data_IF_109699244880
#
_entry.id   IF_109699244880
#
_cell.length_a   1.000
_cell.length_b   1.000
_cell.length_c   1.000
_cell.angle_alpha   90.00
_cell.angle_beta   90.00
_cell.angle_gamma   90.00
#
_symmetry.space_group_name_H-M   'P 1'
#
loop_
_entity.id
_entity.type
_entity.pdbx_description
1 polymer ?
#
# COMPACT_ATOMS: atom_id res chain seq x y z
N UNK A 1 -42.35 51.72 -36.97
CA UNK A 1 -42.81 50.03 -36.82
C UNK A 1 -42.28 49.25 -36.90
N UNK A 2 -41.51 48.95 -38.06
CA UNK A 2 -40.64 47.81 -38.12
C UNK A 2 -39.25 47.40 -37.30
N UNK A 3 -38.73 48.86 -37.29
CA UNK A 3 -37.70 48.84 -35.94
C UNK A 3 -38.10 48.43 -34.60
N UNK A 4 -39.49 48.95 -34.51
CA UNK A 4 -39.89 48.32 -32.88
C UNK A 4 -40.41 46.61 -32.93
N UNK A 5 -40.87 45.99 -33.86
CA UNK A 5 -40.63 45.08 -33.98
C UNK A 5 -39.63 44.03 -34.19
N UNK A 6 -38.34 44.36 -34.65
CA UNK A 6 -37.25 44.05 -34.66
C UNK A 6 -36.55 44.10 -33.46
N UNK A 7 -36.97 44.95 -32.52
CA UNK A 7 -36.27 44.70 -31.03
C UNK A 7 -36.92 43.68 -30.11
N UNK A 8 -38.43 43.96 -30.66
CA UNK A 8 -39.39 42.77 -29.64
C UNK A 8 -38.99 41.44 -30.19
N UNK A 9 -38.51 41.19 -31.27
CA UNK A 9 -37.94 39.78 -32.27
C UNK A 9 -36.57 39.41 -31.54
N UNK A 10 -35.65 40.88 -31.41
CA UNK A 10 -34.44 40.53 -31.24
C UNK A 10 -34.29 40.31 -29.85
N UNK A 11 -34.87 40.23 -28.91
CA UNK A 11 -34.65 40.24 -27.69
C UNK A 11 -34.91 38.52 -27.36
N UNK A 12 -36.22 38.11 -28.23
CA UNK A 12 -36.47 36.54 -27.99
C UNK A 12 -35.35 35.74 -28.54
N UNK A 13 -34.36 36.49 -29.75
CA UNK A 13 -33.26 35.51 -30.30
C UNK A 13 -32.28 35.23 -29.80
N UNK A 14 -32.06 36.27 -28.52
CA UNK A 14 -30.76 36.60 -27.79
C UNK A 14 -31.09 36.13 -26.19
N UNK A 15 -32.68 36.24 -26.20
CA UNK A 15 -33.15 35.32 -24.72
C UNK A 15 -33.47 33.83 -24.57
N UNK A 16 -33.03 32.77 -25.88
CA UNK A 16 -33.16 31.87 -25.66
C UNK A 16 -31.93 31.01 -24.44
N UNK A 17 -32.27 31.55 -23.19
CA UNK A 17 -31.09 30.86 -22.43
C UNK A 17 -30.78 29.20 -22.67
N UNK A 18 -29.28 28.91 -22.94
CA UNK A 18 -29.46 27.65 -23.91
C UNK A 18 -29.78 26.94 -22.48
N UNK A 19 -30.83 26.01 -22.96
CA UNK A 19 -31.04 24.64 -21.88
C UNK A 19 -30.21 23.93 -21.44
N UNK A 20 -29.58 24.30 -20.38
CA UNK A 20 -28.06 23.45 -19.96
C UNK A 20 -28.82 22.17 -19.90
N UNK A 21 -28.53 21.07 -20.69
CA UNK A 21 -29.42 19.70 -20.37
C UNK A 21 -28.57 18.94 -19.56
N UNK A 22 -29.16 18.28 -18.32
CA UNK A 22 -28.76 17.67 -17.35
C UNK A 22 -28.87 16.07 -17.90
N UNK A 23 -27.65 15.73 -17.51
CA UNK A 23 -27.36 14.55 -18.33
C UNK A 23 -27.12 13.02 -17.10
N UNK A 24 -27.87 12.31 -16.86
CA UNK A 24 -26.83 10.98 -16.10
C UNK A 24 -25.61 9.95 -16.55
N UNK A 25 -25.06 10.18 -15.82
CA UNK A 25 -23.44 9.52 -16.11
C UNK A 25 -23.69 7.91 -16.75
N UNK A 26 -24.62 7.80 -16.00
CA UNK A 26 -25.53 6.24 -16.66
C UNK A 26 -25.78 6.06 -18.40
N UNK A 27 -26.62 7.25 -18.18
CA UNK A 27 -27.42 7.43 -20.04
C UNK A 27 -26.27 8.52 -21.31
N UNK A 28 -25.11 9.04 -20.60
CA UNK A 28 -24.58 9.88 -21.37
C UNK A 28 -23.77 9.27 -22.43
N UNK A 29 -23.57 8.01 -21.97
CA UNK A 29 -22.88 7.58 -23.34
C UNK A 29 -23.90 6.56 -24.52
N UNK A 30 -25.18 6.53 -24.20
CA UNK A 30 -25.82 6.03 -24.84
C UNK A 30 -26.68 7.52 -25.37
N UNK A 31 -26.55 8.19 -24.86
CA UNK A 31 -27.35 9.32 -25.35
C UNK A 31 -26.05 10.08 -26.60
N UNK A 32 -25.07 9.90 -26.49
CA UNK A 32 -24.08 10.46 -27.42
C UNK A 32 -23.91 9.74 -28.19
N UNK A 33 -24.32 8.30 -28.33
CA UNK A 33 -24.13 7.09 -29.69
C UNK A 33 -25.27 7.96 -30.21
N UNK A 34 -26.69 7.80 -29.64
CA UNK A 34 -27.65 8.33 -30.51
C UNK A 34 -27.77 9.64 -31.46
N UNK A 35 -26.76 10.76 -30.86
CA UNK A 35 -26.78 12.19 -31.11
C UNK A 35 -25.99 11.72 -32.55
N UNK A 36 -24.61 10.92 -32.08
CA UNK A 36 -23.70 10.90 -33.10
C UNK A 36 -24.19 10.21 -34.43
N UNK A 37 -25.28 9.30 -34.57
CA UNK A 37 -25.70 8.48 -35.04
C UNK A 37 -25.88 9.09 -36.68
N UNK A 38 -26.73 10.58 -36.73
CA UNK A 38 -26.51 11.03 -38.30
C UNK A 38 -25.35 11.36 -38.88
N UNK A 39 -24.02 11.75 -37.35
CA UNK A 39 -23.13 11.71 -38.80
C UNK A 39 -22.30 10.79 -38.42
N UNK A 40 -22.52 9.28 -38.10
CA UNK A 40 -21.78 7.90 -38.08
C UNK A 40 -22.75 7.70 -39.71
N UNK A 41 -23.67 7.91 -40.08
CA UNK A 41 -24.52 7.75 -41.04
C UNK A 41 -24.14 8.55 -42.08
N UNK A 42 -23.75 9.82 -42.55
CA UNK A 42 -23.23 10.64 -43.20
C UNK A 42 -21.84 10.52 -43.69
N UNK A 43 -20.79 9.67 -42.82
CA UNK A 43 -19.71 9.11 -42.90
C UNK A 43 -19.61 7.48 -43.51
N UNK A 44 -20.72 6.67 -43.20
CA UNK A 44 -20.99 5.40 -43.94
C UNK A 44 -21.35 5.87 -45.47
N UNK A 45 -22.47 6.68 -45.51
CA UNK A 45 -22.52 7.01 -46.92
C UNK A 45 -21.25 7.18 -48.34
N UNK A 46 -20.84 8.61 -47.13
CA UNK A 46 -19.62 8.86 -48.08
C UNK A 46 -18.29 7.51 -48.45
N UNK A 47 -18.38 6.94 -47.79
CA UNK A 47 -17.31 5.77 -47.66
C UNK A 47 -18.07 5.02 -48.66
N UNK A 48 -19.82 4.32 -48.62
CA UNK A 48 -20.13 3.64 -49.51
C UNK A 48 -19.95 3.96 -50.94
N UNK A 49 -20.41 5.43 -51.28
CA UNK A 49 -20.09 5.58 -52.38
C UNK A 49 -18.33 5.51 -52.98
N UNK A 50 -17.60 6.12 -52.23
CA UNK A 50 -16.42 5.48 -52.49
C UNK A 50 -15.76 4.15 -52.14
N UNK A 51 -16.68 3.15 -51.79
CA UNK A 51 -16.45 1.43 -52.05
C UNK A 51 -16.77 1.65 -53.60
N UNK A 52 -17.91 2.39 -54.16
CA UNK A 52 -18.24 2.08 -55.31
C UNK A 52 -17.30 2.07 -56.64
N UNK A 53 -17.00 3.60 -56.18
CA UNK A 53 -15.68 3.96 -57.36
C UNK A 53 -14.91 3.24 -57.21
N UNK A 54 -14.43 2.32 -56.15
CA UNK A 54 -13.23 1.14 -56.22
C UNK A 54 -13.87 -0.25 -56.21
N UNK A 55 -15.03 -0.19 -56.41
CA UNK A 55 -15.43 -1.88 -56.86
C UNK A 55 -15.35 -1.57 -58.99
N UNK A 56 -15.87 -0.21 -59.36
CA UNK A 56 -15.49 0.41 -60.70
C UNK A 56 -14.38 -0.05 -61.20
N UNK A 57 -13.64 0.93 -60.09
CA UNK A 57 -11.88 0.61 -60.53
C UNK A 57 -11.09 -0.64 -60.87
N UNK A 58 -11.79 -1.55 -60.11
CA UNK A 58 -11.46 -3.36 -60.04
C UNK A 58 -11.47 -3.81 -60.98
N UNK A 59 -13.24 -3.27 -61.71
CA UNK A 59 -13.42 -3.88 -63.38
C UNK A 59 -12.75 -3.36 -64.22
N UNK A 60 -12.27 -2.29 -64.14
CA UNK A 60 -11.28 -1.16 -65.13
C UNK A 60 -9.89 -2.16 -65.14
N UNK A 61 -9.13 -2.42 -63.58
CA UNK A 61 -8.21 -2.87 -63.70
C UNK A 61 -8.21 -4.47 -64.33
N UNK A 62 -9.07 -5.38 -63.86
CA UNK A 62 -9.12 -6.50 -64.57
C UNK A 62 -9.13 -6.67 -66.50
N UNK A 63 -9.59 -5.59 -66.93
CA UNK A 63 -9.78 -5.23 -68.22
C UNK A 63 -8.56 -4.90 -68.39
N UNK A 64 -7.83 -4.31 -67.86
CA UNK A 64 -6.50 -3.95 -68.46
C UNK A 64 -5.99 -5.47 -68.43
N UNK A 65 -5.50 -5.69 -67.32
CA UNK A 65 -4.84 -6.86 -67.37
C UNK A 65 -5.21 -7.82 -68.39
N UNK A 66 -6.64 -8.33 -68.34
CA UNK A 66 -7.21 -9.26 -69.79
C UNK A 66 -6.32 -8.53 -71.06
N UNK A 67 -6.29 -7.30 -71.33
CA UNK A 67 -5.65 -6.97 -72.58
C UNK A 67 -4.30 -6.73 -72.57
N UNK A 68 -3.76 -6.65 -71.32
CA UNK A 68 -2.19 -6.95 -71.27
C UNK A 68 -1.89 -8.44 -71.77
N UNK A 69 -2.39 -9.34 -71.03
CA UNK A 69 -2.34 -10.98 -71.10
C UNK A 69 -2.45 -11.09 -72.74
N UNK A 70 -3.37 -10.45 -73.50
CA UNK A 70 -3.64 -10.75 -74.65
C UNK A 70 -2.97 -10.05 -76.09
N UNK A 71 -2.44 -8.89 -75.69
CA UNK A 71 -2.01 -7.94 -76.21
C UNK A 71 -0.67 -8.83 -77.18
N UNK A 72 -0.83 -8.05 -78.36
CA UNK A 72 0.27 -8.93 -79.25
C UNK A 72 1.86 -8.25 -79.75
N UNK A 73 2.42 -8.19 -79.84
CA UNK A 73 3.79 -7.59 -80.19
C UNK A 73 3.49 -7.04 -81.75
N UNK A 74 3.79 -5.44 -81.51
CA UNK A 74 3.89 -4.71 -82.72
C UNK A 74 4.94 -5.00 -83.53
N UNK A 75 6.15 -5.02 -82.78
CA UNK A 75 7.06 -6.09 -84.10
C UNK A 75 7.61 -7.28 -83.01
N UNK A 76 7.16 -8.47 -84.04
CA UNK A 76 7.05 -9.86 -83.92
C UNK A 76 8.22 -10.21 -83.93
N UNK A 77 9.26 -9.58 -84.93
CA UNK A 77 10.97 -9.62 -85.41
C UNK A 77 11.51 -9.51 -84.51
N UNK A 78 11.72 -10.11 -83.00
CA UNK A 78 12.54 -9.82 -81.87
C UNK A 78 13.52 -11.04 -81.56
N UNK A 79 14.33 -10.68 -80.66
CA UNK A 79 15.46 -12.30 -80.68
C UNK A 79 14.87 -13.25 -79.81
N UNK A 80 14.39 -14.39 -79.89
CA UNK A 80 13.79 -15.24 -78.72
C UNK A 80 13.93 -15.46 -77.68
N UNK A 81 15.43 -14.85 -77.37
CA UNK A 81 15.45 -14.60 -75.94
C UNK A 81 14.34 -13.34 -75.29
N UNK A 82 14.57 -12.61 -76.09
CA UNK A 82 14.22 -10.76 -75.41
C UNK A 82 12.76 -11.69 -75.27
N UNK A 83 11.48 -12.50 -76.22
CA UNK A 83 10.75 -12.58 -76.48
C UNK A 83 10.37 -13.70 -75.32
N UNK A 84 11.31 -14.55 -74.59
CA UNK A 84 11.01 -15.30 -73.56
C UNK A 84 11.41 -14.42 -72.21
N UNK A 85 12.02 -13.47 -72.03
CA UNK A 85 12.06 -12.35 -71.00
C UNK A 85 10.79 -11.55 -70.96
N UNK A 86 10.32 -11.00 -71.77
CA UNK A 86 9.22 -10.14 -71.90
C UNK A 86 7.69 -11.47 -71.55
N UNK A 87 7.03 -12.42 -72.09
CA UNK A 87 6.45 -13.59 -71.66
C UNK A 87 6.59 -13.25 -70.42
N UNK A 88 7.97 -14.04 -69.64
CA UNK A 88 7.90 -14.40 -67.91
C UNK A 88 7.90 -13.25 -67.75
N UNK A 89 8.20 -11.78 -67.35
CA UNK A 89 7.74 -10.78 -66.76
C UNK A 89 6.64 -10.01 -67.13
N UNK A 90 5.32 -11.04 -68.25
CA UNK A 90 4.34 -10.47 -68.12
C UNK A 90 3.44 -11.15 -67.38
N UNK A 91 3.81 -12.56 -67.24
CA UNK A 91 3.03 -13.31 -66.31
C UNK A 91 3.16 -13.19 -64.59
N UNK A 92 4.70 -12.82 -64.49
CA UNK A 92 4.73 -12.24 -63.47
C UNK A 92 3.97 -11.15 -62.64
N UNK A 93 4.12 -10.08 -63.84
CA UNK A 93 3.16 -8.90 -63.56
C UNK A 93 1.74 -9.56 -63.32
N UNK A 94 1.41 -9.49 -64.18
CA UNK A 94 -0.25 -9.68 -64.01
C UNK A 94 -0.61 -10.91 -63.10
N UNK A 95 0.55 -11.44 -62.70
CA UNK A 95 0.07 -12.52 -61.51
C UNK A 95 0.08 -11.35 -59.71
N UNK A 96 1.20 -10.88 -59.88
CA UNK A 96 1.15 -9.75 -58.72
C UNK A 96 0.25 -9.06 -58.81
N UNK A 97 -0.35 -8.12 -60.02
CA UNK A 97 -1.12 -7.38 -60.14
C UNK A 97 -2.75 -8.15 -59.46
N UNK A 98 -3.13 -8.91 -60.16
CA UNK A 98 -4.37 -9.95 -60.19
C UNK A 98 -4.37 -10.01 -57.93
N UNK A 99 -2.90 -10.81 -57.59
CA UNK A 99 -3.25 -10.99 -56.78
C UNK A 99 -3.67 -9.43 -55.26
N UNK A 100 -2.83 -8.70 -55.87
CA UNK A 100 -3.02 -7.48 -55.70
C UNK A 100 -4.67 -6.65 -55.76
N UNK A 101 -5.26 -7.02 -56.37
CA UNK A 101 -6.35 -7.08 -56.84
C UNK A 101 -7.77 -7.47 -55.88
N UNK A 102 -7.60 -9.08 -55.73
CA UNK A 102 -7.93 -9.64 -55.30
C UNK A 102 -7.91 -9.40 -53.56
N UNK A 103 -7.01 -8.13 -52.89
CA UNK A 103 -7.30 -7.87 -51.62
C UNK A 103 -8.07 -6.34 -52.15
N UNK A 104 -8.44 -5.88 -52.85
CA UNK A 104 -9.03 -4.62 -53.21
C UNK A 104 -11.04 -5.11 -53.18
N UNK A 105 -11.48 -6.51 -53.09
CA UNK A 105 -12.31 -6.92 -52.88
C UNK A 105 -12.88 -6.91 -51.30
N UNK A 106 -13.69 -5.55 -51.25
CA UNK A 106 -14.17 -5.11 -49.70
C UNK A 106 -15.45 -5.35 -49.54
N UNK A 107 -15.71 -6.64 -48.77
CA UNK A 107 -17.18 -6.82 -48.59
C UNK A 107 -17.54 -6.55 -47.19
N UNK A 108 -16.80 -6.05 -46.41
CA UNK A 108 -17.28 -5.21 -45.08
C UNK A 108 -17.46 -3.64 -45.27
N UNK A 109 -18.28 -3.33 -44.79
CA UNK A 109 -18.71 -2.17 -45.22
C UNK A 109 -18.62 -1.40 -43.42
N UNK A 110 -18.28 -1.96 -42.58
CA UNK A 110 -18.22 -1.26 -41.10
C UNK A 110 -16.96 -0.20 -40.90
N UNK A 111 -16.97 0.93 -40.01
CA UNK A 111 -16.62 1.70 -40.35
C UNK A 111 -14.89 1.23 -39.38
N UNK A 112 -15.16 0.66 -38.36
CA UNK A 112 -13.68 0.16 -37.73
C UNK A 112 -13.13 -0.98 -39.19
N UNK A 113 -13.62 -1.77 -39.47
CA UNK A 113 -13.19 -2.64 -40.51
C UNK A 113 -12.56 -1.81 -41.33
N UNK A 114 -12.73 -0.87 -42.22
CA UNK A 114 -12.41 0.13 -43.32
C UNK A 114 -11.05 1.21 -42.56
N UNK A 115 -11.23 1.45 -41.45
CA UNK A 115 -10.16 2.29 -40.80
C UNK A 115 -8.89 1.05 -40.71
N UNK A 116 -9.31 -0.35 -40.15
CA UNK A 116 -8.57 -1.34 -40.51
C UNK A 116 -7.53 -1.38 -41.64
N UNK A 117 -8.75 -1.56 -42.72
CA UNK A 117 -8.04 -1.74 -44.28
C UNK A 117 -6.95 -0.36 -44.50
N UNK A 118 -7.96 0.68 -44.38
CA UNK A 118 -6.94 2.23 -45.03
C UNK A 118 -5.64 1.95 -44.28
N UNK A 119 -5.60 1.13 -43.34
CA UNK A 119 -4.08 1.79 -42.65
C UNK A 119 -3.30 0.32 -43.34
N UNK A 120 -3.68 -0.39 -43.62
CA UNK A 120 -2.40 -1.61 -44.52
C UNK A 120 -2.76 -1.38 -45.71
N UNK A 121 -3.70 -0.58 -46.50
CA UNK A 121 -3.30 -0.85 -47.52
C UNK A 121 -2.07 -0.31 -48.24
N UNK A 122 -1.54 0.94 -47.53
CA UNK A 122 -0.04 1.12 -47.63
C UNK A 122 0.97 0.46 -48.01
N UNK A 123 0.61 -0.64 -47.15
CA UNK A 123 1.70 -2.04 -47.02
C UNK A 123 1.38 -2.58 -48.42
N UNK A 124 0.26 -2.52 -48.91
CA UNK A 124 -0.02 -3.53 -50.10
C UNK A 124 0.48 -3.03 -51.30
N UNK A 125 0.28 -1.52 -51.51
CA UNK A 125 0.65 -0.67 -52.89
C UNK A 125 2.53 -1.25 -52.68
N UNK A 126 2.58 -0.54 -51.58
CA UNK A 126 4.22 -1.04 -51.26
C UNK A 126 4.79 -2.15 -52.08
N UNK A 127 4.41 -3.16 -51.45
CA UNK A 127 4.84 -4.56 -51.86
C UNK A 127 4.13 -4.78 -53.37
N UNK A 128 3.46 -4.53 -53.72
CA UNK A 128 3.21 -4.76 -55.22
C UNK A 128 3.86 -3.99 -56.15
N UNK A 129 4.25 -2.49 -55.59
CA UNK A 129 5.10 -1.78 -56.34
C UNK A 129 7.16 -2.25 -56.74
N UNK A 130 7.26 -2.56 -55.08
CA UNK A 130 8.80 -3.61 -55.17
C UNK A 130 8.60 -4.64 -55.83
N UNK A 131 7.74 -5.60 -55.90
CA UNK A 131 7.46 -6.60 -56.20
C UNK A 131 7.39 -6.92 -57.72
N UNK A 132 6.89 -5.58 -58.86
CA UNK A 132 6.57 -5.16 -59.81
C UNK A 132 7.06 -4.49 -60.69
N UNK A 133 8.25 -3.66 -59.94
CA UNK A 133 9.26 -2.63 -60.79
C UNK A 133 9.64 -3.26 -61.96
N UNK A 134 10.88 -4.61 -61.95
CA UNK A 134 11.16 -4.70 -62.63
C UNK A 134 10.39 -5.43 -64.15
N UNK A 135 9.35 -6.02 -63.61
CA UNK A 135 8.63 -6.20 -64.73
C UNK A 135 7.73 -5.34 -65.37
N UNK A 136 7.15 -4.47 -64.56
CA UNK A 136 6.96 -2.98 -65.17
C UNK A 136 7.80 -2.44 -66.23
N UNK A 137 8.74 -2.33 -66.10
CA UNK A 137 10.21 -1.85 -66.81
C UNK A 137 10.24 -2.46 -67.69
N UNK A 138 10.54 -3.61 -67.82
CA UNK A 138 10.79 -4.75 -69.11
C UNK A 138 9.38 -4.75 -70.07
N UNK A 139 7.94 -4.49 -69.61
CA UNK A 139 6.95 -4.77 -70.16
C UNK A 139 6.45 -3.29 -70.94
N UNK A 140 7.11 -2.09 -70.01
CA UNK A 140 7.15 -0.56 -71.00
C UNK A 140 7.60 -1.10 -72.30
N UNK A 141 8.91 -1.29 -72.37
CA UNK A 141 9.85 -1.28 -73.91
C UNK A 141 8.53 -1.84 -75.06
N UNK A 142 7.39 -2.70 -74.60
CA UNK A 142 6.48 -3.80 -75.55
C UNK A 142 5.11 -3.51 -75.30
N UNK A 143 4.77 -3.27 -74.51
CA UNK A 143 3.41 -2.74 -73.90
C UNK A 143 3.35 -1.60 -73.34
N UNK A 144 3.82 -0.53 -73.58
CA UNK A 144 3.20 0.68 -72.76
C UNK A 144 2.14 0.77 -72.04
N UNK A 145 1.07 1.16 -73.63
CA UNK A 145 -0.13 1.39 -73.05
C UNK A 145 -1.07 0.62 -72.58
N UNK A 146 -0.79 -0.57 -72.36
CA UNK A 146 -1.04 -1.92 -71.84
C UNK A 146 -0.86 -1.52 -70.28
N UNK A 147 0.20 -1.39 -70.08
CA UNK A 147 1.01 -1.58 -68.94
C UNK A 147 0.35 0.04 -68.25
N UNK A 148 0.80 0.96 -69.07
CA UNK A 148 0.07 2.55 -68.22
C UNK A 148 -1.17 2.63 -68.19
N UNK A 149 -1.85 1.94 -68.58
CA UNK A 149 -3.40 1.44 -67.98
C UNK A 149 -3.50 1.25 -66.93
N UNK A 150 -3.13 0.15 -66.59
CA UNK A 150 -2.74 -0.76 -65.28
C UNK A 150 -2.16 0.35 -64.18
N UNK A 151 -1.32 1.08 -64.87
CA UNK A 151 -0.18 1.63 -63.47
C UNK A 151 -1.09 3.13 -63.46
N UNK A 152 -2.21 3.32 -64.29
CA UNK A 152 -3.06 4.45 -63.89
C UNK A 152 -4.31 4.07 -63.44
N UNK A 153 -4.93 2.65 -63.08
CA UNK A 153 -5.79 2.15 -62.42
C UNK A 153 -5.47 1.94 -60.55
N UNK A 154 -3.56 1.34 -61.06
CA UNK A 154 -3.23 1.24 -59.39
C UNK A 154 -2.98 2.95 -58.52
N UNK A 155 -2.61 3.98 -59.40
CA UNK A 155 -2.87 5.06 -58.80
C UNK A 155 -4.30 5.98 -58.49
N UNK A 156 -5.10 5.44 -59.57
CA UNK A 156 -6.37 5.66 -58.86
C UNK A 156 -6.97 4.77 -57.74
N UNK A 157 -6.53 3.96 -57.43
CA UNK A 157 -6.76 3.22 -56.38
C UNK A 157 -6.20 3.66 -54.99
N UNK A 158 -4.72 4.35 -54.86
CA UNK A 158 -4.60 4.93 -54.05
C UNK A 158 -4.64 6.48 -53.98
N UNK A 159 -5.52 6.93 -54.91
CA UNK A 159 -6.37 8.25 -54.58
C UNK A 159 -7.94 7.95 -54.02
N UNK A 160 -7.99 6.93 -54.28
CA UNK A 160 -9.59 6.37 -53.73
C UNK A 160 -9.73 6.26 -52.33
N UNK A 161 -8.33 5.56 -51.67
CA UNK A 161 -8.11 5.00 -50.64
C UNK A 161 -7.55 6.37 -49.76
N UNK A 162 -7.14 7.34 -50.10
CA UNK A 162 -6.71 8.75 -50.13
C UNK A 162 -8.24 9.33 -49.34
N UNK A 163 -9.15 9.25 -50.59
CA UNK A 163 -10.50 9.47 -50.46
C UNK A 163 -10.84 9.17 -48.98
N UNK A 164 -11.14 8.04 -49.04
CA UNK A 164 -11.39 7.44 -47.68
C UNK A 164 -11.04 7.65 -46.48
N UNK A 165 -9.22 7.56 -46.67
CA UNK A 165 -8.90 7.60 -45.29
C UNK A 165 -9.09 9.21 -44.48
N UNK A 166 -9.76 10.26 -45.82
CA UNK A 166 -9.57 11.44 -45.34
C UNK A 166 -11.40 11.51 -44.57
N UNK A 167 -12.33 10.69 -45.68
CA UNK A 167 -14.23 10.33 -45.15
C UNK A 167 -13.69 9.87 -43.51
N UNK A 168 -13.08 8.60 -43.29
CA UNK A 168 -13.14 7.84 -42.13
C UNK A 168 -12.39 8.68 -41.17
N UNK A 169 -11.46 9.78 -41.41
CA UNK A 169 -10.67 10.74 -40.00
C UNK A 169 -11.53 12.03 -39.84
N UNK A 170 -12.90 11.92 -40.28
CA UNK A 170 -13.54 12.60 -39.84
C UNK A 170 -13.72 13.27 -38.20
N UNK A 171 -13.01 14.67 -37.76
CA UNK A 171 -12.95 15.33 -36.67
C UNK A 171 -13.64 14.93 -35.86
N UNK A 172 -14.85 15.63 -36.08
CA UNK A 172 -15.99 15.15 -34.99
C UNK A 172 -16.37 14.03 -34.64
N UNK A 173 -16.18 12.90 -35.48
CA UNK A 173 -16.42 11.51 -35.20
C UNK A 173 -14.76 11.04 -34.16
N UNK A 174 -13.96 11.62 -34.92
CA UNK A 174 -12.88 11.31 -33.96
C UNK A 174 -13.27 11.70 -32.44
N UNK A 175 -13.55 13.25 -32.33
CA UNK A 175 -13.87 13.24 -31.10
C UNK A 175 -14.99 12.52 -30.45
N UNK A 176 -15.96 12.39 -30.77
CA UNK A 176 -16.96 11.15 -30.46
C UNK A 176 -16.25 10.20 -29.74
N UNK A 177 -15.82 9.71 -30.73
CA UNK A 177 -15.06 8.02 -29.81
C UNK A 177 -14.22 8.67 -28.79
N UNK A 178 -13.70 9.73 -28.50
CA UNK A 178 -12.79 10.47 -27.69
C UNK A 178 -13.42 10.24 -26.29
N UNK A 179 -14.79 10.79 -26.51
CA UNK A 179 -15.71 11.26 -25.88
C UNK A 179 -16.46 10.52 -24.81
N UNK A 180 -16.61 8.93 -25.53
CA UNK A 180 -17.12 7.81 -24.73
C UNK A 180 -15.88 7.72 -24.08
N UNK A 181 -14.98 7.43 -24.57
CA UNK A 181 -13.61 6.66 -24.04
C UNK A 181 -13.60 7.41 -22.63
N UNK A 182 -13.15 8.82 -22.53
CA UNK A 182 -13.38 9.93 -21.54
C UNK A 182 -14.86 9.48 -20.58
N UNK A 183 -16.06 9.33 -21.45
CA UNK A 183 -17.38 8.97 -20.14
C UNK A 183 -17.03 7.46 -19.45
N UNK A 184 -16.82 6.44 -20.59
CA UNK A 184 -16.56 4.98 -19.93
C UNK A 184 -15.18 5.32 -18.51
N UNK A 185 -14.38 5.93 -18.76
CA UNK A 185 -12.95 6.06 -17.53
C UNK A 185 -13.89 6.75 -16.57
N UNK A 186 -14.71 7.98 -16.55
CA UNK A 186 -15.77 8.58 -15.59
C UNK A 186 -16.72 7.64 -14.58
N UNK A 187 -17.18 6.87 -15.60
CA UNK A 187 -17.96 5.97 -14.98
C UNK A 187 -17.10 4.92 -13.89
N UNK A 188 -16.18 4.18 -14.35
CA UNK A 188 -14.58 3.25 -13.87
C UNK A 188 -14.50 4.39 -12.30
N UNK A 189 -14.02 5.33 -12.80
CA UNK A 189 -13.82 6.33 -11.83
C UNK A 189 -14.82 6.70 -9.95
N UNK A 190 -15.84 6.68 -10.88
CA UNK A 190 -17.25 6.70 -9.79
C UNK A 190 -17.39 5.74 -9.27
N UNK A 191 -17.66 4.82 -9.92
CA UNK A 191 -17.64 3.66 -9.11
C UNK A 191 -16.79 3.08 -8.05
N UNK A 192 -15.37 3.36 -8.40
CA UNK A 192 -14.04 3.27 -7.71
C UNK A 192 -14.06 4.05 -5.95
N UNK A 193 -14.94 5.04 -6.45
CA UNK A 193 -15.35 6.17 -5.42
C UNK A 193 -16.25 5.69 -4.52
N UNK A 194 -17.41 5.13 -4.96
CA UNK A 194 -18.63 4.72 -4.63
C UNK A 194 -17.69 3.68 -3.63
N UNK A 195 -16.94 2.58 -3.75
CA UNK A 195 -16.35 1.48 -3.21
C UNK A 195 -15.33 2.19 -1.97
N UNK A 196 -14.59 3.00 -2.17
CA UNK A 196 -13.82 3.71 -1.43
C UNK A 196 -14.74 4.59 -0.24
N UNK A 197 -15.97 4.98 -0.44
CA UNK A 197 -16.68 5.39 0.52
C UNK A 197 -17.27 4.26 1.38
N UNK A 198 -17.74 3.22 1.05
CA UNK A 198 -18.27 2.33 1.53
C UNK A 198 -16.96 1.29 2.42
N UNK A 199 -16.20 1.11 2.14
CA UNK A 199 -14.56 0.49 2.61
C UNK A 199 -14.17 1.79 3.74
N UNK A 200 -14.56 2.97 3.37
CA UNK A 200 -14.41 3.83 4.89
C UNK A 200 -15.17 3.74 5.53
N UNK A 201 -16.58 3.81 5.47
CA UNK A 201 -17.61 3.63 6.57
C UNK A 201 -17.98 2.21 7.35
N UNK A 202 -16.77 1.12 6.84
CA UNK A 202 -16.95 0.29 7.34
C UNK A 202 -15.63 0.28 8.22
N UNK A 203 -14.11 0.66 7.93
CA UNK A 203 -13.33 1.19 8.49
C UNK A 203 -13.62 1.89 9.15
N UNK A 204 -14.42 2.87 9.26
CA UNK A 204 -14.70 4.02 10.90
C UNK A 204 -15.36 3.20 11.68
N UNK A 205 -16.75 2.25 11.51
CA UNK A 205 -16.97 1.40 12.48
C UNK A 205 -16.51 0.38 13.24
N UNK A 206 -14.95 0.21 12.30
CA UNK A 206 -13.95 -1.04 13.26
C UNK A 206 -13.49 -0.57 13.87
N UNK A 207 -12.84 0.71 13.44
CA UNK A 207 -12.49 1.85 14.45
C UNK A 207 -13.19 2.11 15.70
N UNK A 208 -14.58 2.60 15.22
CA UNK A 208 -15.58 2.74 16.56
C UNK A 208 -15.56 1.27 17.59
N UNK A 209 -15.80 0.03 17.33
CA UNK A 209 -15.40 -0.91 18.01
C UNK A 209 -14.15 -0.98 18.58
N UNK A 210 -13.03 -0.86 17.78
CA UNK A 210 -11.99 -1.79 18.76
C UNK A 210 -11.82 -0.39 19.79
N UNK A 211 -12.40 1.24 19.44
CA UNK A 211 -12.44 1.95 20.77
C UNK A 211 -13.62 1.63 21.76
N UNK A 212 -14.62 0.84 21.72
CA UNK A 212 -15.27 0.70 22.95
C UNK A 212 -15.02 -0.69 23.44
N UNK A 213 -14.30 -1.94 22.98
CA UNK A 213 -13.31 -2.38 23.22
C UNK A 213 -12.31 -2.37 24.52
N UNK A 214 -10.84 -1.02 24.04
CA UNK A 214 -10.32 -0.14 25.07
C UNK A 214 -10.91 0.20 26.22
N UNK A 215 -12.57 0.84 25.74
CA UNK A 215 -12.74 1.90 27.22
C UNK A 215 -13.53 0.66 28.24
N UNK A 216 -14.34 -0.76 27.52
CA UNK A 216 -14.45 -1.57 28.50
C UNK A 216 -13.08 -2.21 29.24
N UNK A 217 -12.06 -2.39 28.48
CA UNK A 217 -10.92 -2.93 29.47
C UNK A 217 -10.02 -2.05 30.33
N UNK A 218 -10.36 -1.15 30.04
CA UNK A 218 -9.96 0.59 30.81
C UNK A 218 -11.10 0.12 32.64
N UNK A 219 -12.54 0.21 32.05
CA UNK A 219 -13.25 0.27 32.79
C UNK A 219 -13.15 -1.01 33.99
N UNK A 220 -12.82 -2.33 33.34
CA UNK A 220 -12.59 -3.43 34.13
C UNK A 220 -11.55 -3.07 34.71
N UNK A 221 -10.37 -2.82 34.26
CA UNK A 221 -9.25 -2.13 35.35
C UNK A 221 -9.67 -1.28 36.48
N UNK A 222 -10.48 -0.09 36.34
CA UNK A 222 -10.96 0.54 37.51
C UNK A 222 -11.91 -0.69 38.37
N UNK A 223 -12.54 -1.15 37.71
CA UNK A 223 -13.49 -1.83 39.32
C UNK A 223 -12.35 -3.07 39.53
N UNK A 224 -11.40 -3.62 39.00
CA UNK A 224 -10.37 -4.42 39.58
C UNK A 224 -9.64 -3.41 40.86
N UNK A 225 -9.20 -2.62 40.43
CA UNK A 225 -8.75 -1.26 41.04
C UNK A 225 -8.56 -0.94 42.66
N UNK A 226 -10.65 -1.29 41.97
CA UNK A 226 -11.49 -0.93 43.80
C UNK A 226 -11.83 -2.03 44.11
N UNK A 227 -11.35 -3.46 43.81
CA UNK A 227 -11.75 -4.29 44.27
C UNK A 227 -10.75 -4.77 45.37
N UNK A 228 -11.71 -5.87 46.27
CA UNK A 228 -10.88 -5.84 47.53
C UNK A 228 -9.98 -6.88 47.58
N UNK A 229 -10.03 -7.61 46.36
CA UNK A 229 -8.62 -8.38 45.75
C UNK A 229 -7.47 -7.39 45.83
N UNK A 230 -7.07 -6.32 44.63
CA UNK A 230 -6.60 -5.60 44.94
C UNK A 230 -6.24 -4.62 46.06
N UNK A 231 -7.11 -4.01 47.13
CA UNK A 231 -6.82 -3.92 48.24
C UNK A 231 -6.60 -4.67 49.24
N UNK A 232 -6.47 -5.73 49.21
CA UNK A 232 -5.65 -6.96 50.17
C UNK A 232 -4.12 -7.47 49.42
N UNK A 233 -3.73 -7.02 47.93
CA UNK A 233 -2.54 -7.32 48.02
C UNK A 233 -1.77 -5.77 48.07
N UNK A 234 -1.81 -4.68 47.90
CA UNK A 234 -1.57 -3.91 48.30
C UNK A 234 -1.24 -3.74 49.83
N UNK A 235 -2.51 -4.23 50.67
CA UNK A 235 -1.87 -4.29 51.67
C UNK A 235 -0.93 -5.58 52.59
N UNK A 236 -1.04 -6.33 51.76
CA UNK A 236 0.14 -7.36 52.13
C UNK A 236 1.60 -6.69 51.28
N UNK A 237 1.54 -6.04 50.52
CA UNK A 237 3.05 -5.77 49.94
C UNK A 237 3.37 -4.26 50.73
N UNK A 238 1.89 -3.71 51.57
CA UNK A 238 2.69 -2.90 52.36
C UNK A 238 3.54 -3.48 54.23
N UNK A 239 2.30 -4.48 54.45
CA UNK A 239 3.13 -4.87 55.81
C UNK A 239 4.10 -5.95 55.79
N UNK A 240 4.75 -6.50 54.12
CA UNK A 240 6.13 -6.67 53.39
C UNK A 240 7.29 -5.82 53.55
N UNK A 241 6.65 -4.56 53.52
CA UNK A 241 7.69 -3.70 53.49
C UNK A 241 8.31 -2.84 54.69
N UNK A 242 7.09 -3.14 55.73
CA UNK A 242 7.22 -2.35 57.17
C UNK A 242 7.61 -3.37 57.75
N UNK A 243 7.28 -5.02 57.63
CA UNK A 243 8.35 -6.26 58.52
C UNK A 243 9.74 -6.03 57.70
N UNK A 244 10.11 -5.74 56.80
CA UNK A 244 11.46 -5.39 56.55
C UNK A 244 12.36 -4.08 57.15
N UNK A 245 11.34 -3.40 56.66
CA UNK A 245 11.93 -2.35 57.66
C UNK A 245 12.20 -2.39 59.00
N UNK A 246 11.08 -3.10 59.74
CA UNK A 246 11.44 -3.41 61.46
C UNK A 246 12.20 -4.16 61.49
N UNK A 247 12.91 -5.08 60.66
CA UNK A 247 14.24 -5.75 60.97
C UNK A 247 15.27 -5.60 60.09
N UNK A 248 15.35 -4.69 59.30
CA UNK A 248 16.56 -3.70 58.98
C UNK A 248 16.84 -3.20 60.38
N UNK A 249 16.41 -2.66 60.87
CA UNK A 249 16.99 -1.90 62.61
C UNK A 249 17.30 -2.97 63.31
N UNK A 250 17.08 -4.30 63.51
CA UNK A 250 18.06 -5.27 64.14
C UNK A 250 18.92 -5.81 63.88
N UNK A 251 18.82 -6.08 62.18
CA UNK A 251 19.96 -5.72 61.48
C UNK A 251 21.45 -5.22 61.68
N UNK A 252 20.94 -3.78 61.56
CA UNK A 252 21.52 -3.25 61.59
C UNK A 252 22.31 -2.81 63.42
N UNK A 253 21.66 -3.23 64.10
CA UNK A 253 22.28 -3.70 65.54
C UNK A 253 22.84 -4.07 65.28
N UNK A 254 22.99 -5.55 64.99
CA UNK A 254 24.08 -6.70 64.85
C UNK A 254 24.97 -6.21 64.14
N UNK A 255 25.19 -5.56 63.38
CA UNK A 255 26.19 -4.86 62.10
C UNK A 255 27.12 -4.10 62.47
N UNK A 256 26.38 -3.14 63.65
CA UNK A 256 26.89 -2.20 64.47
C UNK A 256 28.16 -2.41 65.41
N UNK A 257 27.11 -3.57 66.01
CA UNK A 257 27.98 -4.15 66.93
C UNK A 257 29.36 -5.03 66.67
N UNK A 258 29.38 -5.54 65.75
CA UNK A 258 30.09 -6.47 64.76
C UNK A 258 31.24 -5.14 64.12
N UNK A 259 30.89 -4.17 63.58
CA UNK A 259 31.67 -3.10 63.09
C UNK A 259 32.24 -2.52 63.98
N UNK A 260 31.84 -2.34 65.17
CA UNK A 260 32.99 -2.19 66.89
C UNK A 260 33.76 -3.13 67.36
N UNK A 261 33.61 -4.00 66.75
CA UNK A 261 34.38 -4.83 67.32
C UNK A 261 35.70 -5.72 66.34
N UNK A 262 35.30 -5.14 65.14
CA UNK A 262 36.22 -5.48 63.94
C UNK A 262 37.42 -5.45 64.34
N UNK A 263 38.50 -4.59 64.74
CA UNK A 263 39.62 -4.66 64.50
C UNK A 263 39.79 -5.42 65.68
N UNK A 264 39.26 -5.15 67.23
CA UNK A 264 39.72 -6.55 68.13
C UNK A 264 39.74 -7.64 68.22
N UNK A 265 38.56 -8.15 67.07
CA UNK A 265 38.31 -9.43 66.93
C UNK A 265 39.54 -9.86 65.77
N UNK A 266 39.57 -9.02 64.67
CA UNK A 266 41.08 -9.42 63.65
C UNK A 266 41.90 -9.29 64.43
N UNK A 267 42.40 -9.03 65.32
CA UNK A 267 43.63 -8.72 66.06
C UNK A 267 43.80 -10.25 67.23
N UNK A 268 42.73 -10.60 67.63
CA UNK A 268 42.34 -11.64 68.28
C UNK A 268 42.27 -12.85 67.71
N UNK A 269 42.00 -12.64 66.28
CA UNK A 269 42.16 -13.97 65.62
C UNK A 269 43.58 -14.66 65.38
N UNK A 270 44.37 -13.75 65.20
CA UNK A 270 46.06 -13.82 65.25
C UNK A 270 46.96 -14.56 66.31
N UNK A 271 46.04 -14.30 67.69
CA UNK A 271 46.40 -14.62 68.94
C UNK A 271 46.23 -16.16 68.78
N UNK A 272 44.45 -16.22 68.62
CA UNK A 272 44.00 -17.51 68.72
C UNK A 272 43.42 -18.18 68.02
N UNK A 273 44.42 -18.41 67.18
CA UNK A 273 44.67 -19.52 65.21
C UNK A 273 43.66 -20.31 65.37
N UNK A 274 43.26 -20.74 66.56
CA UNK A 274 42.04 -22.00 66.55
C UNK A 274 40.68 -21.70 66.06
N UNK A 275 40.51 -20.47 65.81
CA UNK A 275 39.67 -19.25 65.59
C UNK A 275 39.63 -18.68 64.48
N UNK A 276 40.18 -18.59 63.90
CA UNK A 276 40.64 -17.61 62.75
C UNK A 276 39.82 -17.51 61.62
N UNK A 277 39.07 -18.57 61.16
CA UNK A 277 38.01 -18.46 60.36
C UNK A 277 36.46 -18.54 60.75
N UNK A 278 36.40 -18.94 61.87
CA UNK A 278 34.65 -18.17 62.79
C UNK A 278 35.07 -16.65 63.08
N UNK A 279 36.04 -16.26 63.27
CA UNK A 279 35.66 -14.58 63.59
C UNK A 279 35.93 -14.29 62.09
N UNK A 280 36.42 -14.71 60.81
CA UNK A 280 36.17 -14.12 59.64
C UNK A 280 35.03 -13.47 59.55
N UNK A 281 34.13 -15.51 59.39
CA UNK A 281 32.82 -15.49 58.94
C UNK A 281 31.95 -14.43 59.74
N UNK A 282 31.99 -13.99 61.14
CA UNK A 282 31.09 -13.29 61.86
C UNK A 282 31.68 -11.64 61.32
N UNK A 283 32.49 -11.16 60.86
CA UNK A 283 33.08 -10.31 60.69
C UNK A 283 32.68 -9.92 59.14
N UNK A 284 32.75 -10.57 58.46
CA UNK A 284 32.18 -10.48 57.09
C UNK A 284 30.79 -10.51 56.80
N UNK A 285 30.04 -11.45 57.27
CA UNK A 285 28.62 -12.22 57.33
C UNK A 285 28.12 -12.06 58.78
N UNK A 286 27.91 -11.32 59.37
CA UNK A 286 27.50 -11.05 61.17
C UNK A 286 26.45 -12.16 61.06
N UNK A 287 25.27 -12.11 60.28
CA UNK A 287 23.61 -12.07 60.12
C UNK A 287 23.56 -13.73 59.99
N UNK A 288 24.19 -13.94 58.75
CA UNK A 288 24.75 -15.21 57.90
C UNK A 288 25.21 -16.26 58.95
N UNK A 289 26.46 -15.72 59.43
CA UNK A 289 27.14 -16.63 60.57
C UNK A 289 26.35 -16.79 61.77
N UNK A 290 25.70 -16.14 61.93
CA UNK A 290 24.87 -15.90 63.54
C UNK A 290 24.02 -17.08 63.53
N UNK A 291 23.02 -17.30 62.39
CA UNK A 291 21.56 -17.61 62.24
C UNK A 291 21.90 -19.32 61.86
N UNK A 292 23.54 -19.63 61.52
CA UNK A 292 23.80 -21.16 61.18
C UNK A 292 24.46 -21.90 62.13
N UNK A 293 24.87 -20.43 63.05
CA UNK A 293 25.86 -21.41 64.12
C UNK A 293 24.96 -21.47 65.54
N UNK A 294 24.08 -22.99 65.65
CA UNK A 294 23.97 -23.66 65.96
C UNK A 294 24.09 -23.91 67.83
N UNK A 295 25.91 -23.49 68.10
CA UNK A 295 26.42 -23.78 69.62
C UNK A 295 27.04 -21.91 69.84
N UNK A 296 26.51 -21.33 68.99
CA UNK A 296 27.30 -19.94 69.56
C UNK A 296 28.59 -19.82 70.06
N UNK A 297 29.00 -20.09 69.19
CA UNK A 297 31.10 -20.32 69.58
C UNK A 297 31.25 -19.17 69.05
N UNK A 298 30.79 -18.12 68.84
CA UNK A 298 30.57 -16.50 68.99
C UNK A 298 31.00 -15.78 70.42
N UNK A 299 30.17 -16.49 71.49
CA UNK A 299 30.10 -16.26 72.72
C UNK A 299 31.96 -16.46 73.41
N UNK A 300 32.08 -17.84 72.99
CA UNK A 300 33.44 -18.31 73.62
C UNK A 300 34.64 -17.41 73.26
N UNK A 301 34.29 -17.19 71.79
CA UNK A 301 35.20 -15.89 71.09
C UNK A 301 35.39 -14.57 71.87
N UNK A 302 33.66 -14.06 72.35
CA UNK A 302 33.97 -12.62 72.86
C UNK A 302 34.34 -12.83 74.21
N UNK A 303 33.57 -14.14 75.21
CA UNK A 303 34.64 -14.18 76.42
C UNK A 303 36.17 -14.25 76.51
N UNK A 304 36.58 -14.65 75.30
CA UNK A 304 38.70 -14.94 75.79
C UNK A 304 39.06 -13.51 74.88
N UNK A 305 38.06 -12.56 74.09
CA UNK A 305 38.64 -11.01 73.80
C UNK A 305 38.56 -10.33 74.92
N UNK A 306 37.29 -10.48 75.42
CA UNK A 306 37.23 -9.39 76.81
C UNK A 306 38.58 -9.99 77.86
N UNK A 307 38.94 -10.90 77.83
CA UNK A 307 39.55 -11.21 78.60
C UNK A 307 41.41 -10.65 78.24
N UNK A 308 41.51 -11.30 76.69
CA UNK A 308 42.61 -10.67 76.40
C UNK A 308 42.82 -8.84 76.08
N UNK A 309 41.85 -8.47 76.29
CA UNK A 309 41.60 -6.89 76.34
C UNK A 309 41.74 -6.39 77.80
N UNK A 310 40.98 -6.97 79.01
CA UNK A 310 41.79 -6.91 80.50
C UNK A 310 42.92 -7.12 80.60
N UNK A 311 43.72 -7.79 79.99
CA UNK A 311 45.00 -8.52 80.36
C UNK A 311 45.89 -7.74 79.95
N UNK A 312 45.60 -6.53 78.62
CA UNK A 312 46.17 -6.34 78.05
C UNK A 312 46.84 -6.92 76.59
N UNK A 313 46.78 -8.35 76.53
CA UNK A 313 46.92 -9.43 75.62
C UNK A 313 47.06 -8.62 73.98
N UNK A 314 46.41 -7.51 74.27
CA UNK A 314 45.89 -7.00 72.48
C UNK A 314 45.91 -5.56 72.78
N UNK A 315 47.34 -4.98 71.68
CA UNK A 315 47.77 -3.35 72.51
C UNK A 315 46.31 -3.02 71.32
N UNK A 316 45.12 -2.62 72.40
CA UNK A 316 44.38 -1.25 72.13
C UNK A 316 44.84 -0.40 72.27
N UNK A 317 44.83 1.04 72.24
CA UNK A 317 45.01 2.41 73.43
C UNK A 317 44.00 2.54 74.29
N UNK A 318 44.09 2.70 75.70
CA UNK A 318 42.93 2.58 76.51
C UNK A 318 42.19 3.24 75.99
N UNK A 319 42.13 4.38 75.48
CA UNK A 319 40.53 5.26 75.31
C UNK A 319 39.71 4.64 74.27
N UNK A 320 40.29 3.56 73.99
CA UNK A 320 39.78 2.82 73.06
C UNK A 320 39.07 1.38 73.12
N UNK A 321 39.48 1.02 74.62
CA UNK A 321 38.74 -0.36 74.50
C UNK A 321 37.65 -0.49 75.92
N UNK A 322 37.12 0.74 75.71
CA UNK A 322 36.02 0.98 76.23
C UNK A 322 34.38 0.48 75.58
N UNK A 323 34.50 0.99 74.47
CA UNK A 323 33.61 0.90 73.46
C UNK A 323 33.17 -0.84 73.04
N UNK A 324 34.23 -1.34 72.49
CA UNK A 324 34.56 -2.89 72.45
C UNK A 324 33.76 -3.33 73.66
N UNK A 325 34.42 -3.21 74.22
CA UNK A 325 34.07 -4.28 75.72
C UNK A 325 32.58 -3.97 76.06
N UNK A 326 32.00 -2.88 76.07
CA UNK A 326 30.58 -2.70 76.47
C UNK A 326 29.80 -3.49 75.22
N UNK A 327 30.14 -3.67 73.37
CA UNK A 327 29.33 -4.27 72.59
C UNK A 327 29.78 -5.52 73.13
N UNK A 328 30.42 -6.25 73.55
CA UNK A 328 30.88 -7.26 73.69
C UNK A 328 30.05 -7.94 75.11
N UNK A 329 30.00 -7.04 75.87
CA UNK A 329 28.80 -7.24 77.10
C UNK A 329 27.28 -7.37 77.04
N UNK A 330 26.86 -6.34 75.31
CA UNK A 330 26.10 -6.23 74.83
C UNK A 330 25.53 -7.69 74.17
N UNK A 331 26.69 -8.02 73.50
CA UNK A 331 26.07 -9.40 72.62
C UNK A 331 26.49 -10.70 73.68
N UNK A 332 25.57 -10.44 74.66
CA UNK A 332 25.41 -11.75 75.87
C UNK A 332 24.56 -12.84 74.72
N UNK A 333 24.63 -14.06 75.36
CA UNK A 333 24.01 -15.16 75.31
C UNK A 333 22.20 -14.65 74.83
N UNK A 334 21.76 -14.35 75.75
CA UNK A 334 20.20 -14.07 75.52
C UNK A 334 20.17 -13.20 74.32
N UNK A 335 20.44 -12.34 74.71
CA UNK A 335 20.58 -11.21 73.20
C UNK A 335 20.77 -12.07 71.90
N UNK A 336 21.69 -12.69 71.74
CA UNK A 336 22.27 -13.61 70.13
C UNK A 336 20.97 -14.61 70.22
N UNK A 337 20.78 -15.45 71.37
CA UNK A 337 19.32 -16.13 70.43
C UNK A 337 18.14 -15.31 70.65
N UNK A 338 17.72 -14.59 71.18
CA UNK A 338 16.38 -13.81 70.62
C UNK A 338 16.77 -13.05 69.31
N UNK A 339 18.09 -12.49 68.95
CA UNK A 339 18.22 -11.86 67.71
C UNK A 339 18.14 -13.35 66.74
N UNK A 340 18.85 -14.48 66.77
CA UNK A 340 18.37 -15.81 65.65
C UNK A 340 17.22 -16.05 65.70
N UNK A 341 16.08 -16.13 66.35
CA UNK A 341 15.01 -16.41 66.92
C UNK A 341 14.06 -15.58 65.95
N UNK A 342 14.74 -14.15 66.53
CA UNK A 342 13.52 -12.53 65.59
C UNK A 342 13.98 -13.28 63.81
N UNK A 343 15.48 -13.34 63.53
CA UNK A 343 15.64 -13.64 62.18
C UNK A 343 15.10 -14.72 61.39
N UNK A 344 15.21 -15.78 62.29
CA UNK A 344 14.01 -16.81 61.78
C UNK A 344 13.08 -16.74 61.69
N UNK A 345 11.73 -15.84 62.69
CA UNK A 345 10.59 -15.53 62.85
C UNK A 345 10.32 -14.82 61.37
N UNK A 346 11.13 -13.53 60.63
CA UNK A 346 10.83 -12.96 60.42
C UNK A 346 11.37 -13.45 58.54
N UNK A 347 12.11 -14.46 58.85
CA UNK A 347 12.25 -14.94 57.40
C UNK A 347 10.83 -15.62 56.89
N UNK A 348 10.35 -16.41 57.96
CA UNK A 348 9.41 -17.31 57.36
C UNK A 348 8.05 -16.61 57.41
N UNK A 349 7.87 -15.41 58.62
CA UNK A 349 6.71 -14.04 58.04
C UNK A 349 7.07 -13.72 56.67
N UNK A 350 7.89 -13.03 55.76
CA UNK A 350 8.64 -12.72 54.60
C UNK A 350 8.08 -14.03 53.65
N UNK A 351 8.58 -14.89 54.00
CA UNK A 351 8.35 -16.17 52.79
C UNK A 351 6.74 -16.67 53.09
N UNK A 352 6.23 -16.32 53.93
CA UNK A 352 4.63 -16.85 53.97
C UNK A 352 3.78 -15.50 53.33
N UNK A 353 4.03 -14.28 53.42
CA UNK A 353 4.18 -13.02 53.19
C UNK A 353 4.03 -12.92 51.25
N UNK A 354 5.26 -13.59 50.75
CA UNK A 354 5.76 -13.75 49.86
C UNK A 354 4.93 -14.91 48.81
N UNK A 355 4.65 -15.88 49.88
CA UNK A 355 3.68 -16.67 48.98
C UNK A 355 2.00 -16.17 48.96
N UNK A 356 1.43 -15.76 49.99
CA UNK A 356 0.27 -14.76 49.82
C UNK A 356 0.19 -14.25 48.74
N UNK A 357 1.02 -13.17 48.60
CA UNK A 357 1.18 -12.69 47.44
C UNK A 357 1.15 -12.95 45.90
N UNK A 358 2.08 -14.10 45.38
CA UNK A 358 2.23 -15.12 44.43
C UNK A 358 0.65 -15.45 44.34
N UNK A 359 0.28 -16.49 45.52
CA UNK A 359 -0.91 -16.98 45.47
C UNK A 359 -2.28 -15.86 44.58
N UNK A 360 -2.05 -14.45 45.32
CA UNK A 360 -3.02 -13.09 44.73
C UNK A 360 -3.39 -13.39 43.33
N UNK A 361 -2.29 -13.75 42.65
CA UNK A 361 -2.72 -13.60 40.97
C UNK A 361 -2.78 -12.07 40.17
N UNK A 362 -2.89 -11.16 41.42
CA UNK A 362 -3.03 -9.88 40.84
C UNK A 362 -1.80 -9.63 39.65
N UNK A 363 -1.14 -9.75 39.86
CA UNK A 363 0.17 -8.88 38.70
C UNK A 363 0.09 -9.92 37.66
N UNK A 364 -0.59 -11.41 37.55
CA UNK A 364 -0.98 -11.72 35.98
C UNK A 364 -1.78 -11.44 35.75
N UNK A 365 -3.21 -10.40 36.29
CA UNK A 365 -4.20 -9.47 36.08
C UNK A 365 -3.64 -8.73 34.91
N UNK A 366 -3.09 -7.86 36.13
CA UNK A 366 -2.06 -6.50 35.22
C UNK A 366 -1.48 -6.93 34.01
N UNK A 367 -0.91 -8.21 33.80
CA UNK A 367 -0.04 -8.51 32.60
C UNK A 367 -1.37 -8.76 31.35
N UNK A 368 -2.08 -9.30 32.28
CA UNK A 368 -3.31 -9.74 30.99
C UNK A 368 -4.00 -7.64 30.75
N UNK A 369 -4.32 -7.21 31.61
CA UNK A 369 -4.74 -5.80 30.92
C UNK A 369 -4.00 -5.18 30.22
N UNK A 370 -2.88 -5.12 30.10
CA UNK A 370 -1.61 -4.54 29.62
C UNK A 370 -1.44 -5.14 28.80
N UNK A 371 -1.64 -6.45 27.95
CA UNK A 371 -1.57 -6.93 26.97
C UNK A 371 -2.71 -6.77 25.83
N UNK A 372 -4.13 -6.85 26.96
CA UNK A 372 -5.10 -6.42 26.07
C UNK A 372 -5.82 -4.94 25.52
N UNK A 373 -4.94 -4.15 26.42
CA UNK A 373 -4.84 -2.65 25.99
C UNK A 373 -3.77 -2.26 25.20
N UNK A 374 -2.56 -3.11 24.73
CA UNK A 374 -1.55 -2.57 23.82
C UNK A 374 -2.38 -3.07 22.74
N UNK A 375 -2.84 -4.78 22.54
CA UNK A 375 -3.40 -5.65 21.25
C UNK A 375 -5.00 -4.29 20.72
N UNK A 376 -5.08 -3.69 22.00
CA UNK A 376 -6.61 -3.02 21.39
C UNK A 376 -5.93 -1.54 20.84
N UNK A 377 -5.18 -1.01 21.47
CA UNK A 377 -4.24 0.25 20.87
C UNK A 377 -3.99 -0.07 19.95
N UNK A 378 -3.17 -1.50 19.30
CA UNK A 378 -2.47 -1.64 17.65
C UNK A 378 -3.85 -1.22 16.75
N UNK A 379 -5.05 -2.28 17.14
CA UNK A 379 -6.35 -2.13 16.27
C UNK A 379 -6.56 -0.96 15.99
N UNK A 380 -6.62 -0.04 17.04
CA UNK A 380 -7.39 1.54 16.52
C UNK A 380 -6.58 2.04 16.13
N UNK A 381 -4.98 1.94 16.25
CA UNK A 381 -3.74 2.67 14.82
C UNK A 381 -4.27 1.88 13.87
N UNK A 382 -4.09 1.19 13.70
CA UNK A 382 -4.27 -0.03 12.03
C UNK A 382 -5.79 0.54 11.50
N UNK A 383 -6.65 0.85 12.20
CA UNK A 383 -8.31 0.65 11.37
C UNK A 383 -8.25 2.71 11.21
N UNK A 384 -7.68 3.20 12.37
CA UNK A 384 -7.13 4.65 12.23
C UNK A 384 -6.80 4.80 10.75
N UNK A 385 -5.46 4.55 10.31
CA UNK A 385 -5.00 5.00 9.27
C UNK A 385 -5.39 4.35 8.32
N UNK A 386 -5.95 2.97 8.05
CA UNK A 386 -6.93 2.69 6.95
C UNK A 386 -8.11 3.50 6.55
N UNK A 387 -8.89 3.77 7.78
CA UNK A 387 -9.76 5.02 7.65
C UNK A 387 -9.39 6.18 6.81
N UNK A 388 -8.40 6.74 7.27
CA UNK A 388 -7.56 8.49 6.68
C UNK A 388 -7.15 7.69 5.85
N UNK A 389 -6.11 7.00 5.18
CA UNK A 389 -6.27 6.59 3.96
C UNK A 389 -7.20 6.73 2.85
N UNK A 390 -8.32 5.85 3.17
CA UNK A 390 -9.68 5.14 2.01
C UNK A 390 -10.32 6.63 1.58
N UNK A 391 -10.71 7.53 3.26
CA UNK A 391 -11.21 8.66 2.87
C UNK A 391 -10.69 10.20 2.14
N UNK A 392 -8.99 9.76 2.03
CA UNK A 392 -7.93 10.54 1.29
C UNK A 392 -7.86 10.12 -0.24
N UNK A 393 -8.11 8.80 -0.29
CA UNK A 393 -8.16 8.26 -2.18
C UNK A 393 -9.40 8.83 -2.44
N UNK A 394 -10.92 8.17 -1.83
CA UNK A 394 -11.80 9.18 -2.45
C UNK A 394 -12.21 10.66 -2.35
N UNK A 395 -11.37 11.55 -1.31
CA UNK A 395 -11.28 13.01 -1.93
C UNK A 395 -10.53 13.10 -3.02
N UNK A 396 -9.15 12.07 -3.70
CA UNK A 396 -8.63 12.64 -4.46
C UNK A 396 -9.45 12.02 -5.91
N UNK A 397 -9.92 10.76 -5.74
CA UNK A 397 -10.71 10.91 -6.62
C UNK A 397 -11.87 11.93 -6.92
N UNK A 398 -12.39 12.61 -5.98
CA UNK A 398 -13.65 13.42 -6.27
C UNK A 398 -13.29 14.76 -7.18
N UNK A 399 -11.95 15.01 -7.16
CA UNK A 399 -11.36 15.90 -7.88
C UNK A 399 -10.87 15.81 -9.48
N UNK A 400 -10.60 14.45 -9.10
CA UNK A 400 -10.24 13.55 -11.04
C UNK A 400 -11.67 13.54 -11.73
N UNK A 401 -12.52 12.78 -10.68
CA UNK A 401 -13.96 13.16 -11.04
C UNK A 401 -14.62 14.04 -11.86
N UNK A 402 -14.44 15.13 -11.04
CA UNK A 402 -14.85 17.00 -11.30
C UNK A 402 -14.14 17.38 -13.06
N UNK A 403 -12.83 17.03 -12.54
CA UNK A 403 -11.70 17.73 -13.90
C UNK A 403 -12.40 16.81 -15.10
N UNK A 404 -12.78 14.96 -15.20
CA UNK A 404 -13.13 14.47 -16.33
C UNK A 404 -14.20 14.72 -16.56
N UNK A 405 -14.98 15.20 -15.97
CA UNK A 405 -16.66 15.73 -16.01
C UNK A 405 -16.66 16.75 -16.99
N UNK A 406 -16.10 18.32 -16.79
CA UNK A 406 -15.69 19.05 -17.30
C UNK A 406 -15.18 18.84 -18.50
N UNK A 407 -14.37 17.98 -18.53
CA UNK A 407 -13.22 18.21 -20.12
C UNK A 407 -14.98 17.38 -20.96
N UNK A 408 -15.57 16.57 -19.99
CA UNK A 408 -16.27 15.73 -21.15
C UNK A 408 -17.30 17.15 -21.28
N UNK A 409 -17.96 18.01 -20.86
CA UNK A 409 -19.04 18.66 -21.07
C UNK A 409 -18.23 20.23 -22.08
N UNK A 410 -16.60 20.15 -22.04
CA UNK A 410 -16.57 20.97 -22.83
C UNK A 410 -16.40 20.11 -24.30
N UNK A 411 -16.05 19.26 -24.16
CA UNK A 411 -15.80 18.34 -25.90
C UNK A 411 -16.97 17.96 -26.26
N UNK A 412 -18.30 17.60 -25.08
CA UNK A 412 -19.87 17.57 -26.20
C UNK A 412 -20.15 18.67 -26.16
N UNK A 413 -19.84 19.54 -26.17
CA UNK A 413 -20.18 21.36 -26.48
C UNK A 413 -19.41 21.24 -28.08
N UNK A 414 -18.15 21.36 -28.01
CA UNK A 414 -17.48 21.49 -28.96
C UNK A 414 -18.17 20.29 -30.14
N UNK A 415 -18.28 18.90 -29.99
CA UNK A 415 -19.27 17.96 -31.06
C UNK A 415 -20.43 18.22 -31.61
N UNK A 416 -21.13 18.45 -30.30
CA UNK A 416 -23.14 18.84 -30.46
C UNK A 416 -23.82 20.41 -30.53
N UNK A 417 -22.38 20.80 -29.97
CA UNK A 417 -22.96 22.56 -30.22
C UNK A 417 -24.25 22.60 -28.91
N UNK A 418 -24.08 21.44 -28.16
CA UNK A 418 -25.10 21.63 -26.87
C UNK A 418 -24.67 21.61 -25.43
N UNK A 419 -24.97 22.36 -24.60
CA UNK A 419 -24.72 22.61 -23.22
C UNK A 419 -25.27 21.51 -22.21
N UNK A 420 -24.34 20.85 -21.51
CA UNK A 420 -24.87 19.75 -21.18
C UNK A 420 -24.02 19.59 -19.81
N UNK A 421 -24.74 19.36 -18.76
CA UNK A 421 -24.18 18.95 -18.02
C UNK A 421 -24.00 17.50 -17.10
N UNK A 422 -22.57 17.05 -16.73
CA UNK A 422 -22.99 15.55 -16.32
C UNK A 422 -23.61 15.35 -14.62
N UNK A 423 -24.34 14.76 -14.29
CA UNK A 423 -24.79 14.16 -12.96
C UNK A 423 -23.92 12.76 -13.25
N UNK A 424 -23.11 12.69 -11.68
CA UNK A 424 -22.35 11.50 -11.30
C UNK A 424 -22.36 11.38 -9.74
#
# INVERSE_FOLDING_TARGET
MLEFLKKIFRNEEEQAAKKVTQMSLQNLEEWLNEKSKPLMEDVQQQAAHILMKVSEELQRARFSIEALENAKLQNPNIPFKAKQYMEGNRKAYVRSVNSFLGHMEINNRDYFYLIGFCKTFDELINDLNKGTLRSYTILQEFFAHETGKIAQSLKNFDSLFGEMKSVLNNERLVAVNQAIVKIRNLKMKSRQKINFDVDSKNAEASLKIATEEKNAIIANIEKFNASEEHAKFLSLNEERKNKAKAFYEDENSILQSFSSLERPLRKYSHIAFEHEETVLDYLNKPIETLSNDKSLAILDILKNLEKALMENGIQIDGKKKEKPLEEIKKLNKEFLEQFVKKYFSFKSEMEELENKIKLSGVAEKFRNFNRELEDANLRIEKNGQEFEKLKNDAARLDDAIAKLANEIESDLRNILNEEIRVIY
#
